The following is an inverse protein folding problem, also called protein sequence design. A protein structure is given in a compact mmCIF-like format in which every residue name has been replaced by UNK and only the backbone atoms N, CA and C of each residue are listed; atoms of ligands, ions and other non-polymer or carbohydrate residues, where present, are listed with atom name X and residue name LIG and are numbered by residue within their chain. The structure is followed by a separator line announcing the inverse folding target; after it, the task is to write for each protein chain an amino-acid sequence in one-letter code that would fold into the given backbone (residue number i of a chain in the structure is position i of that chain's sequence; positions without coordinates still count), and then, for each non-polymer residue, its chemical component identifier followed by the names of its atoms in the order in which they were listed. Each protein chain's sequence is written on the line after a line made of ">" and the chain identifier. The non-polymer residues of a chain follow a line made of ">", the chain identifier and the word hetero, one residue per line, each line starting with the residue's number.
data_IF_098067846272
#
_entry.id   IF_098067846272
#
_cell.length_a   1.000
_cell.length_b   1.000
_cell.length_c   1.000
_cell.angle_alpha   90.00
_cell.angle_beta   90.00
_cell.angle_gamma   90.00
#
_symmetry.space_group_name_H-M   'P 1'
#
loop_
_entity.id
_entity.type
_entity.pdbx_description
1 polymer ?
#
# COMPACT_ATOMS: atom_id res chain seq x y z
N UNK A 1 -0.97 0.62 -23.26
CA UNK A 1 -1.34 1.75 -22.52
C UNK A 1 -2.36 1.37 -21.54
N UNK A 2 -2.44 2.22 -20.07
CA UNK A 2 -3.99 2.03 -19.23
C UNK A 2 -4.10 3.61 -19.29
N UNK A 3 -5.69 4.01 -19.48
CA UNK A 3 -6.56 5.04 -19.54
C UNK A 3 -6.43 5.69 -18.20
N UNK A 4 -6.15 6.84 -18.17
CA UNK A 4 -6.66 7.58 -16.73
C UNK A 4 -7.69 8.37 -16.90
N UNK A 5 -9.30 7.22 -16.82
CA UNK A 5 -10.23 8.06 -16.90
C UNK A 5 -10.92 8.98 -16.41
N UNK A 6 -10.46 9.33 -15.12
CA UNK A 6 -10.54 10.24 -14.07
C UNK A 6 -9.70 11.49 -14.62
N UNK A 7 -9.07 11.60 -15.34
CA UNK A 7 -8.59 12.61 -16.15
C UNK A 7 -9.38 13.50 -17.16
N UNK A 8 -9.60 14.76 -17.14
CA UNK A 8 -10.08 15.40 -18.44
C UNK A 8 -9.29 14.93 -19.38
N UNK A 9 -9.67 14.21 -20.61
CA UNK A 9 -9.25 13.88 -21.87
C UNK A 9 -8.91 12.22 -21.98
N UNK A 10 -9.32 11.87 -20.99
CA UNK A 10 -8.76 10.22 -20.74
C UNK A 10 -7.12 9.80 -20.95
N UNK A 11 -6.26 10.69 -20.57
CA UNK A 11 -4.60 10.66 -20.85
C UNK A 11 -4.57 8.80 -20.96
N UNK A 12 -3.59 8.51 -21.87
CA UNK A 12 -2.80 7.12 -21.83
C UNK A 12 -1.67 6.96 -20.91
N UNK A 13 -1.46 6.22 -20.32
CA UNK A 13 -0.36 6.04 -19.22
C UNK A 13 0.51 4.64 -20.23
N UNK A 14 1.58 5.13 -20.31
CA UNK A 14 2.71 4.13 -21.10
C UNK A 14 2.98 2.97 -19.91
N UNK A 15 2.85 2.20 -20.04
CA UNK A 15 3.07 0.82 -19.22
C UNK A 15 3.79 -0.02 -19.84
N UNK A 16 5.37 -0.58 -19.21
CA UNK A 16 6.20 -1.22 -19.63
C UNK A 16 6.10 -2.63 -18.99
N UNK A 17 5.51 -3.50 -19.47
CA UNK A 17 5.95 -5.04 -18.78
C UNK A 17 7.18 -5.32 -18.51
N UNK A 18 7.83 -5.43 -17.20
CA UNK A 18 8.97 -5.47 -17.04
C UNK A 18 9.24 -7.19 -16.61
N UNK A 19 8.22 -7.97 -16.74
CA UNK A 19 8.41 -9.05 -16.26
C UNK A 19 9.33 -10.61 -17.67
N UNK A 20 10.01 -10.72 -16.95
CA UNK A 20 11.31 -11.53 -17.05
C UNK A 20 12.26 -10.78 -17.90
N UNK A 21 12.69 -9.12 -18.02
CA UNK A 21 13.23 -8.16 -18.47
C UNK A 21 14.65 -8.28 -17.43
N UNK A 22 15.99 -8.80 -18.18
CA UNK A 22 16.99 -8.84 -17.31
C UNK A 22 17.58 -8.33 -16.48
N UNK A 23 16.94 -7.30 -16.08
CA UNK A 23 17.14 -6.24 -14.84
C UNK A 23 16.26 -6.23 -13.79
N UNK A 24 15.19 -6.99 -13.97
CA UNK A 24 13.83 -7.23 -12.89
C UNK A 24 14.26 -7.69 -11.32
N UNK A 25 15.33 -8.51 -11.79
CA UNK A 25 16.35 -9.29 -10.08
C UNK A 25 16.40 -8.26 -9.81
N UNK A 26 17.67 -7.34 -10.01
CA UNK A 26 18.36 -6.07 -9.62
C UNK A 26 17.37 -5.24 -9.08
N UNK A 27 16.30 -4.83 -10.23
CA UNK A 27 15.47 -3.84 -9.70
C UNK A 27 14.56 -4.35 -8.18
N UNK A 28 14.10 -5.44 -8.57
CA UNK A 28 13.34 -6.01 -6.63
C UNK A 28 14.67 -5.96 -5.78
N UNK A 29 15.74 -6.79 -5.95
CA UNK A 29 16.89 -6.41 -5.00
C UNK A 29 17.17 -5.02 -4.50
N UNK A 30 16.97 -4.12 -5.40
CA UNK A 30 17.40 -3.02 -4.78
C UNK A 30 16.34 -1.80 -4.22
N UNK A 31 15.02 -2.65 -4.71
CA UNK A 31 13.72 -2.12 -3.98
C UNK A 31 13.87 -2.97 -2.15
N UNK A 32 13.95 -3.83 -2.19
CA UNK A 32 14.25 -4.64 -0.65
C UNK A 32 15.10 -3.56 0.03
N UNK A 33 16.36 -3.72 -0.54
CA UNK A 33 17.67 -2.90 0.50
C UNK A 33 17.01 -1.83 0.61
N UNK A 34 16.35 -0.84 -0.53
CA UNK A 34 16.24 0.68 0.08
C UNK A 34 15.21 1.27 0.55
N UNK A 35 14.21 0.94 0.42
CA UNK A 35 13.14 1.39 0.73
C UNK A 35 12.38 1.07 2.05
N UNK A 36 13.02 0.17 3.09
CA UNK A 36 13.03 0.36 4.55
C UNK A 36 13.78 1.22 4.77
N UNK A 37 15.05 1.32 4.42
CA UNK A 37 15.59 2.72 4.85
C UNK A 37 15.30 3.71 5.03
N UNK A 38 14.60 4.11 3.63
CA UNK A 38 13.91 5.31 3.08
C UNK A 38 12.55 5.46 3.77
N UNK A 39 11.58 4.60 4.32
CA UNK A 39 10.51 4.91 5.17
C UNK A 39 11.06 5.14 6.34
N UNK A 40 12.32 5.12 7.14
CA UNK A 40 12.27 5.27 8.15
C UNK A 40 12.94 6.44 8.13
N UNK A 41 13.57 6.76 7.34
CA UNK A 41 13.97 8.45 7.30
C UNK A 41 12.86 9.54 7.26
N UNK A 42 12.04 8.96 5.97
CA UNK A 42 11.03 10.11 5.55
C UNK A 42 9.90 9.72 6.83
N UNK A 43 9.76 8.66 7.57
CA UNK A 43 8.38 8.57 8.49
C UNK A 43 8.00 9.72 8.99
N UNK A 44 8.56 10.99 9.39
CA UNK A 44 7.83 11.83 9.84
C UNK A 44 6.92 12.84 8.95
N UNK A 45 7.81 12.41 7.32
CA UNK A 45 7.49 13.89 6.84
C UNK A 45 6.36 13.27 5.54
N UNK A 46 5.90 11.74 6.18
CA UNK A 46 5.34 11.02 5.13
C UNK A 46 3.53 10.60 5.78
N UNK A 47 2.38 10.93 4.94
CA UNK A 47 1.28 10.58 5.44
C UNK A 47 1.09 8.89 4.53
N UNK A 48 0.80 8.34 5.41
CA UNK A 48 0.85 6.92 5.09
C UNK A 48 -0.97 6.73 4.43
N UNK A 49 -1.91 7.24 4.80
CA UNK A 49 -3.47 7.12 4.43
C UNK A 49 -4.41 8.45 5.34
N UNK A 50 -5.44 8.67 4.41
CA UNK A 50 -6.37 10.07 4.91
C UNK A 50 -6.05 10.00 6.58
N UNK A 51 -6.56 9.02 7.44
CA UNK A 51 -6.82 8.82 8.45
C UNK A 51 -5.60 9.64 9.79
N UNK A 52 -4.33 8.93 9.18
CA UNK A 52 -2.68 9.65 8.98
C UNK A 52 -3.00 11.01 8.77
N UNK A 53 -2.61 11.18 7.60
CA UNK A 53 -3.10 12.79 7.34
C UNK A 53 -4.09 13.27 8.46
N UNK A 54 -5.31 13.24 8.35
CA UNK A 54 -5.93 13.53 9.71
C UNK A 54 -5.65 14.15 11.15
N UNK A 55 -4.83 12.58 11.66
CA UNK A 55 -3.92 13.02 12.43
C UNK A 55 -3.33 13.70 12.48
N UNK A 56 -2.47 13.68 11.87
CA UNK A 56 -1.21 15.07 11.46
C UNK A 56 -1.78 16.52 11.95
N UNK A 57 -2.53 16.47 10.95
CA UNK A 57 -2.87 17.93 10.69
C UNK A 57 -3.94 18.64 11.76
N UNK A 58 -4.65 17.61 12.79
CA UNK A 58 -5.21 17.54 13.69
C UNK A 58 -4.03 18.12 15.11
N UNK A 59 -2.97 17.49 14.77
CA UNK A 59 -1.73 17.75 15.81
C UNK A 59 -1.21 18.75 15.02
N UNK A 60 -1.10 19.34 14.35
CA UNK A 60 -0.19 21.01 14.04
C UNK A 60 -1.30 21.51 14.14
N UNK A 61 -2.89 21.36 14.40
CA UNK A 61 -3.76 22.70 14.60
C UNK A 61 -3.54 22.42 16.32
N UNK A 62 -3.38 21.75 16.80
CA UNK A 62 -3.51 21.63 18.67
C UNK A 62 -2.43 22.29 19.02
N UNK A 63 -0.88 22.56 18.20
CA UNK A 63 0.15 22.63 17.98
C UNK A 63 0.13 24.43 17.94
N UNK A 64 -0.88 24.83 17.97
CA UNK A 64 -1.12 26.53 17.88
C UNK A 64 -0.43 26.88 16.76
N UNK A 65 -0.46 25.96 15.54
CA UNK A 65 0.02 26.49 13.97
C UNK A 65 -0.84 26.77 13.15
N UNK A 66 -1.70 26.12 12.95
CA UNK A 66 -3.08 26.86 12.34
C UNK A 66 -3.48 28.27 12.57
N UNK A 67 -3.38 29.06 11.84
CA UNK A 67 -3.72 30.69 11.91
C UNK A 67 -4.87 30.62 10.85
N UNK A 68 -5.61 31.67 11.24
CA UNK A 68 -7.36 32.29 10.02
C UNK A 68 -6.32 32.44 8.74
N UNK A 69 -5.39 32.75 8.86
CA UNK A 69 -4.45 33.61 7.23
C UNK A 69 -3.33 32.08 6.48
N UNK A 70 -3.69 31.12 7.77
CA UNK A 70 -3.17 29.51 7.10
C UNK A 70 -3.30 29.04 5.51
N UNK A 71 -2.50 28.90 4.52
CA UNK A 71 -2.88 28.64 3.20
C UNK A 71 -2.40 27.01 3.34
N UNK A 72 -3.06 26.22 2.62
CA UNK A 72 -3.16 24.91 2.36
C UNK A 72 -2.70 24.84 0.94
N UNK A 73 -1.52 23.85 0.53
CA UNK A 73 -0.40 23.70 -1.01
C UNK A 73 -0.82 22.57 -0.79
N UNK A 74 -1.05 21.72 -2.30
CA UNK A 74 -1.41 20.85 -2.93
C UNK A 74 -0.07 20.32 -3.91
N UNK A 75 0.93 19.58 -4.18
CA UNK A 75 1.28 19.49 -5.47
C UNK A 75 1.43 17.98 -5.82
N UNK A 76 1.36 17.98 -7.44
CA UNK A 76 1.49 16.69 -8.13
C UNK A 76 2.03 16.88 -8.82
N UNK A 77 2.96 15.74 -9.43
CA UNK A 77 4.52 16.38 -9.90
C UNK A 77 4.21 15.10 -11.32
N UNK A 78 3.51 16.31 -12.26
CA UNK A 78 3.43 15.22 -13.54
C UNK A 78 4.71 14.53 -14.19
N UNK A 79 4.41 12.96 -14.84
CA UNK A 79 5.21 12.40 -15.11
C UNK A 79 6.51 11.97 -14.44
N UNK A 80 6.71 12.00 -13.25
CA UNK A 80 7.33 11.87 -12.34
C UNK A 80 8.59 10.71 -12.90
N UNK A 81 8.30 9.31 -12.94
CA UNK A 81 8.84 7.95 -13.19
C UNK A 81 9.40 7.86 -14.50
N UNK A 82 8.49 8.89 -15.42
CA UNK A 82 9.06 8.52 -16.80
C UNK A 82 9.84 10.09 -17.16
N UNK A 83 10.08 11.09 -16.43
CA UNK A 83 10.62 12.04 -17.01
C UNK A 83 12.33 12.46 -15.62
N UNK A 84 11.98 11.87 -14.71
CA UNK A 84 13.53 11.98 -13.60
C UNK A 84 14.59 11.65 -14.48
N UNK A 85 15.51 12.68 -14.76
CA UNK A 85 16.55 12.84 -15.09
C UNK A 85 17.63 11.65 -14.47
N UNK A 86 18.41 10.55 -15.37
CA UNK A 86 19.05 9.54 -14.75
C UNK A 86 19.83 10.29 -13.78
N UNK A 87 21.00 10.82 -14.42
CA UNK A 87 22.20 11.18 -14.02
C UNK A 87 22.02 11.72 -12.56
N UNK A 88 20.73 12.89 -12.65
CA UNK A 88 20.09 13.82 -11.11
C UNK A 88 20.02 12.69 -10.25
N UNK A 89 19.24 11.77 -10.47
CA UNK A 89 18.89 10.64 -9.37
C UNK A 89 19.63 9.65 -8.80
N UNK A 90 20.44 9.21 -10.01
CA UNK A 90 21.67 8.71 -9.58
C UNK A 90 22.68 9.62 -8.70
N UNK A 91 22.56 10.82 -8.31
CA UNK A 91 23.41 11.87 -7.50
C UNK A 91 22.56 12.06 -6.37
N UNK A 92 21.21 12.03 -6.49
CA UNK A 92 20.46 11.85 -5.05
C UNK A 92 20.63 10.89 -4.59
N UNK A 93 20.39 10.07 -4.91
CA UNK A 93 20.55 8.19 -4.31
C UNK A 93 22.01 8.30 -3.77
N UNK A 94 23.19 8.88 -4.15
CA UNK A 94 24.49 8.78 -3.46
C UNK A 94 24.18 9.33 -2.74
N UNK A 95 23.80 10.94 -2.55
CA UNK A 95 23.65 11.93 -1.59
C UNK A 95 22.83 11.12 -0.48
N UNK A 96 21.62 10.76 -0.55
CA UNK A 96 20.87 9.83 0.20
C UNK A 96 21.56 8.89 1.00
N UNK A 97 22.55 7.80 0.33
CA UNK A 97 22.94 7.12 1.00
C UNK A 97 24.07 7.46 1.60
N UNK A 98 25.02 7.93 1.42
CA UNK A 98 26.13 9.00 2.26
C UNK A 98 25.69 9.72 3.32
N UNK A 99 24.50 10.27 3.63
CA UNK A 99 23.94 10.91 4.51
C UNK A 99 23.28 9.78 5.83
N UNK A 100 22.51 8.63 5.11
CA UNK A 100 21.93 7.83 6.29
C UNK A 100 22.44 6.26 6.24
N UNK A 101 23.56 5.88 5.30
CA UNK A 101 23.83 4.62 5.39
C UNK A 101 25.22 4.30 6.31
N UNK A 102 24.75 3.63 7.42
CA UNK A 102 26.23 3.43 8.16
C UNK A 102 27.77 2.97 7.52
N UNK A 103 29.09 3.79 8.37
CA UNK A 103 30.27 3.27 7.36
C UNK A 103 29.82 3.54 5.68
N UNK A 104 28.94 4.17 5.47
CA UNK A 104 28.87 4.03 3.97
C UNK A 104 28.86 2.87 3.05
N UNK A 105 27.94 1.86 3.79
CA UNK A 105 27.70 0.18 3.54
C UNK A 105 25.76 0.29 4.02
N UNK A 106 25.72 -0.90 3.12
CA UNK A 106 23.96 -1.45 3.65
C UNK A 106 24.34 -2.61 3.48
N UNK A 107 24.05 -2.99 4.64
CA UNK A 107 24.19 -5.05 4.67
C UNK A 107 25.34 -5.45 3.62
N UNK A 108 26.60 -4.65 4.01
CA UNK A 108 28.21 -5.03 3.34
C UNK A 108 28.26 -4.48 1.99
N UNK A 109 27.25 -4.14 1.87
CA UNK A 109 27.47 -3.72 0.12
C UNK A 109 27.94 -2.17 -0.11
N UNK A 110 28.94 -1.73 -0.59
CA UNK A 110 29.38 -0.52 -0.90
C UNK A 110 28.05 0.79 -1.72
N UNK A 111 28.16 1.87 -1.34
CA UNK A 111 27.52 2.86 -2.19
C UNK A 111 28.03 3.22 -3.48
N UNK A 112 28.90 2.62 -3.81
CA UNK A 112 29.71 2.75 -5.30
C UNK A 112 28.81 1.22 -6.03
N UNK A 113 28.96 0.31 -5.52
CA UNK A 113 28.00 -0.94 -5.85
C UNK A 113 26.82 -0.65 -5.78
N UNK A 114 26.26 -0.48 -5.08
CA UNK A 114 24.68 -0.17 -4.67
C UNK A 114 24.25 1.08 -6.32
N UNK A 115 25.05 2.16 -6.70
CA UNK A 115 24.80 3.08 -7.25
C UNK A 115 25.36 2.66 -8.71
N UNK A 116 26.16 1.47 -8.88
CA UNK A 116 25.97 0.59 -9.87
C UNK A 116 24.86 0.13 -10.90
N UNK A 117 24.58 -0.77 -9.61
CA UNK A 117 23.26 -1.47 -9.64
C UNK A 117 22.22 -0.85 -10.46
N UNK A 118 22.35 0.63 -9.29
CA UNK A 118 20.92 1.48 -9.95
C UNK A 118 21.30 1.94 -11.39
N UNK A 119 22.07 1.85 -11.78
CA UNK A 119 22.35 2.29 -12.83
C UNK A 119 22.53 1.43 -13.86
N UNK A 120 22.70 0.18 -13.50
CA UNK A 120 22.25 -0.82 -14.71
C UNK A 120 20.62 -1.32 -14.89
N UNK A 121 19.85 -1.21 -14.07
CA UNK A 121 18.33 -0.77 -14.19
C UNK A 121 17.82 -0.27 -15.49
N UNK A 122 18.42 1.32 -14.74
CA UNK A 122 17.89 2.61 -15.19
C UNK A 122 18.37 2.55 -17.17
N UNK A 123 19.46 1.79 -17.26
CA UNK A 123 20.32 1.77 -18.54
C UNK A 123 19.67 0.58 -19.70
N UNK A 124 19.03 -0.62 -18.61
CA UNK A 124 18.92 -1.56 -19.33
C UNK A 124 17.23 -1.74 -19.94
N UNK A 125 16.93 -1.13 -19.67
CA UNK A 125 15.29 -0.40 -19.67
C UNK A 125 15.20 -0.65 -20.99
N UNK A 126 14.36 -1.26 -21.76
CA UNK A 126 14.18 -1.78 -23.33
C UNK A 126 13.00 -2.32 -22.93
N UNK A 127 12.04 -1.56 -23.88
CA UNK A 127 10.78 -2.32 -24.68
C UNK A 127 10.90 -2.26 -26.17
N UNK A 128 9.33 -3.16 -26.43
CA UNK A 128 9.15 -3.07 -28.23
C UNK A 128 8.12 -2.84 -28.02
N UNK A 129 7.37 -1.71 -29.35
CA UNK A 129 6.49 -1.82 -29.87
C UNK A 129 6.91 -1.36 -31.53
N UNK A 130 5.53 -1.54 -31.89
CA UNK A 130 5.20 -1.85 -33.31
C UNK A 130 6.38 -2.59 -34.23
N UNK A 131 6.84 -3.36 -33.55
CA UNK A 131 8.07 -3.90 -33.84
C UNK A 131 9.34 -4.24 -34.27
N UNK A 132 9.54 -3.05 -32.93
CA UNK A 132 10.65 -1.99 -33.47
C UNK A 132 10.98 -2.17 -31.63
N UNK A 133 12.65 -1.86 -31.48
CA UNK A 133 13.05 -2.39 -29.84
C UNK A 133 13.85 -0.59 -29.79
N UNK A 134 13.17 -0.35 -28.36
CA UNK A 134 13.03 1.29 -27.92
C UNK A 134 13.92 0.92 -26.55
N UNK A 135 14.88 2.02 -26.70
CA UNK A 135 15.57 2.02 -24.96
C UNK A 135 14.85 3.26 -24.42
N UNK A 136 13.87 2.98 -23.49
CA UNK A 136 14.17 4.45 -22.44
C UNK A 136 15.46 5.22 -22.19
N UNK A 137 15.41 6.66 -23.03
CA UNK A 137 16.85 7.32 -22.30
C UNK A 137 16.37 8.44 -21.03
N UNK A 138 15.28 8.49 -20.72
CA UNK A 138 14.93 9.38 -19.62
C UNK A 138 13.90 8.67 -18.33
N UNK A 139 14.14 8.81 -17.05
CA UNK A 139 13.20 8.26 -16.35
C UNK A 139 13.33 6.90 -16.27
N UNK A 140 12.94 6.22 -15.69
CA UNK A 140 12.59 4.66 -15.38
C UNK A 140 11.14 3.94 -15.87
N UNK A 141 11.17 2.61 -16.03
CA UNK A 141 10.37 2.21 -16.44
C UNK A 141 8.93 2.17 -15.39
N UNK A 142 8.00 2.98 -15.53
CA UNK A 142 6.80 2.48 -14.80
C UNK A 142 6.34 0.89 -14.44
N UNK A 143 6.49 0.66 -13.22
CA UNK A 143 6.33 -0.94 -12.90
C UNK A 143 7.45 -1.64 -12.51
N UNK A 144 8.60 -0.84 -12.47
CA UNK A 144 10.12 -1.45 -12.06
C UNK A 144 9.73 -0.84 -10.59
N UNK A 145 9.97 -1.78 -9.64
CA UNK A 145 9.92 -1.68 -8.21
C UNK A 145 11.22 -0.44 -7.80
N UNK A 146 12.05 -0.78 -8.42
CA UNK A 146 13.38 -0.13 -7.81
C UNK A 146 13.16 1.57 -8.07
N UNK A 147 12.12 1.55 -9.68
CA UNK A 147 12.13 2.87 -9.96
C UNK A 147 11.37 4.06 -9.16
N UNK A 148 10.64 3.52 -8.55
CA UNK A 148 9.51 4.41 -7.26
C UNK A 148 10.32 4.38 -6.26
N UNK A 149 11.20 3.54 -5.65
CA UNK A 149 12.17 4.12 -4.85
C UNK A 149 12.93 4.87 -4.91
N UNK A 150 13.60 5.13 -6.18
CA UNK A 150 14.44 6.13 -7.02
C UNK A 150 14.01 7.86 -7.00
N UNK A 151 13.12 7.60 -7.47
CA UNK A 151 12.19 8.47 -7.46
C UNK A 151 11.90 9.07 -5.78
N UNK A 152 10.96 8.51 -4.90
CA UNK A 152 10.85 8.81 -3.62
C UNK A 152 11.72 9.53 -3.09
N UNK A 153 13.45 8.94 -3.74
CA UNK A 153 14.64 9.59 -2.95
C UNK A 153 14.50 11.04 -3.53
N UNK A 154 14.74 10.82 -5.07
CA UNK A 154 15.12 12.01 -5.89
C UNK A 154 14.00 13.42 -5.43
N UNK A 155 13.15 13.06 -5.41
CA UNK A 155 11.50 14.20 -5.12
C UNK A 155 11.38 14.29 -3.62
N UNK A 156 11.21 12.98 -2.56
CA UNK A 156 10.70 12.94 -1.34
C UNK A 156 9.47 12.69 -1.71
N UNK A 157 8.99 11.91 -2.09
CA UNK A 157 7.03 11.58 -2.44
C UNK A 157 6.78 12.62 -3.48
N UNK A 158 5.85 11.93 -4.53
CA UNK A 158 4.83 12.76 -5.24
C UNK A 158 3.63 13.34 -5.39
N UNK A 159 2.78 12.82 -3.92
CA UNK A 159 1.65 13.76 -3.63
C UNK A 159 2.25 14.56 -2.33
N UNK A 160 2.64 16.03 -2.47
CA UNK A 160 2.65 16.66 -1.51
C UNK A 160 1.74 17.40 -0.73
N UNK A 161 1.71 17.98 0.13
CA UNK A 161 0.77 18.68 1.17
C UNK A 161 1.61 19.51 2.04
N UNK A 162 1.47 20.88 1.83
CA UNK A 162 2.08 21.99 2.51
C UNK A 162 0.94 22.97 3.08
N UNK A 163 1.38 23.47 4.65
CA UNK A 163 0.74 24.64 5.08
C UNK A 163 1.72 25.73 4.67
N UNK A 164 1.14 27.04 4.62
CA UNK A 164 1.94 28.69 4.53
C UNK A 164 0.99 29.70 4.91
N UNK A 165 1.77 30.87 5.74
CA UNK A 165 1.35 31.78 6.07
C UNK A 165 1.86 32.90 5.01
N UNK A 166 1.76 32.64 3.72
CA UNK A 166 2.63 34.00 2.91
C UNK A 166 1.34 34.57 2.41
N UNK A 167 1.49 35.03 1.92
CA UNK A 167 0.30 35.74 0.92
C UNK A 167 0.13 35.07 -0.26
N UNK A 168 -1.89 34.91 -0.74
CA UNK A 168 -1.28 33.80 -1.93
C UNK A 168 -0.69 34.21 -3.13
N UNK A 169 -0.28 35.75 -3.52
CA UNK A 169 0.41 36.34 -4.70
C UNK A 169 1.88 35.65 -4.28
N UNK A 170 2.74 36.06 -3.09
CA UNK A 170 3.77 35.42 -2.51
C UNK A 170 4.17 33.94 -2.63
N UNK A 171 3.37 32.58 -2.33
CA UNK A 171 3.39 31.68 -2.53
C UNK A 171 3.49 31.14 -4.03
N UNK A 172 2.38 31.96 -4.75
CA UNK A 172 2.01 31.66 -6.42
C UNK A 172 3.40 32.17 -7.44
N UNK A 173 3.43 33.46 -6.76
CA UNK A 173 5.69 33.49 -7.65
C UNK A 173 6.37 32.29 -7.34
N UNK A 174 6.67 32.31 -5.60
CA UNK A 174 7.61 31.05 -5.61
C UNK A 174 7.32 29.83 -6.41
N UNK A 175 6.46 29.51 -6.08
CA UNK A 175 6.30 28.13 -7.16
C UNK A 175 6.25 28.39 -8.74
N UNK A 176 6.15 29.70 -9.40
CA UNK A 176 6.24 30.01 -10.64
C UNK A 176 7.91 29.76 -10.91
N UNK A 177 8.59 30.22 -10.23
CA UNK A 177 9.80 30.45 -9.74
C UNK A 177 10.58 28.85 -9.96
N UNK A 178 9.77 27.98 -8.84
CA UNK A 178 10.06 26.28 -8.53
C UNK A 178 9.95 25.74 -9.55
N UNK A 179 8.45 25.98 -10.78
CA UNK A 179 8.33 25.33 -11.90
C UNK A 179 9.63 25.57 -13.22
N UNK A 180 10.05 26.39 -13.03
CA UNK A 180 11.27 26.96 -13.77
C UNK A 180 12.35 26.44 -13.55
N UNK A 181 12.60 26.17 -13.13
CA UNK A 181 14.23 25.00 -12.34
C UNK A 181 14.42 24.11 -13.13
N UNK A 182 13.55 22.93 -13.67
CA UNK A 182 13.46 21.68 -14.45
C UNK A 182 13.15 21.63 -15.86
N UNK A 183 13.24 21.62 -17.00
CA UNK A 183 12.27 21.94 -18.37
C UNK A 183 11.56 20.52 -18.21
N UNK A 184 11.71 19.26 -17.33
CA UNK A 184 11.35 18.16 -17.80
C UNK A 184 10.10 17.74 -15.98
N UNK A 185 10.10 18.20 -15.46
CA UNK A 185 9.80 17.73 -14.29
C UNK A 185 8.53 19.57 -14.43
N UNK A 186 7.14 19.17 -14.22
CA UNK A 186 6.47 20.29 -14.11
C UNK A 186 5.70 19.92 -12.64
N UNK A 187 5.51 21.01 -11.58
CA UNK A 187 4.22 20.61 -10.58
C UNK A 187 3.37 21.45 -10.92
N UNK A 188 2.12 20.44 -10.68
CA UNK A 188 0.51 21.54 -10.58
C UNK A 188 0.15 21.27 -9.31
N UNK A 189 -0.28 22.66 -8.72
CA UNK A 189 -0.27 22.90 -7.44
C UNK A 189 -1.79 23.09 -7.54
N UNK A 190 -2.44 23.10 -6.01
CA UNK A 190 -3.58 24.00 -5.79
C UNK A 190 -3.60 24.30 -4.63
N UNK A 191 -3.37 26.00 -4.37
CA UNK A 191 -4.18 26.44 -3.14
C UNK A 191 -5.23 27.13 -2.57
N UNK A 192 -5.12 27.02 -1.45
CA UNK A 192 -6.30 28.00 -0.51
C UNK A 192 -6.61 27.52 0.75
N UNK A 193 -7.49 28.27 1.33
CA UNK A 193 -8.16 27.97 2.64
C UNK A 193 -8.47 26.42 2.68
N UNK A 194 -8.95 25.81 1.49
CA UNK A 194 -9.70 24.71 1.27
C UNK A 194 -9.27 23.74 -0.09
N UNK A 195 -8.44 22.73 0.43
CA UNK A 195 -7.56 21.80 -0.61
C UNK A 195 -8.04 20.08 -0.14
N UNK A 196 -8.00 19.41 -1.52
CA UNK A 196 -7.72 17.92 -1.18
C UNK A 196 -6.35 17.81 -1.36
N UNK A 197 -6.63 16.77 -0.43
CA UNK A 197 -5.13 15.60 -0.53
C UNK A 197 -5.54 14.09 -0.15
N UNK A 198 -4.85 13.62 -0.36
CA UNK A 198 -5.39 12.00 -1.00
C UNK A 198 -6.84 11.72 -0.63
N UNK A 199 -7.82 11.53 0.00
CA UNK A 199 -9.06 11.51 0.43
C UNK A 199 -10.14 12.33 1.48
N UNK A 200 -9.28 13.01 1.28
CA UNK A 200 -9.49 13.90 2.56
C UNK A 200 -9.66 15.65 1.83
N UNK A 201 -10.82 15.96 1.84
CA UNK A 201 -10.58 17.86 1.74
C UNK A 201 -10.56 18.29 2.99
N UNK A 202 -9.89 18.80 3.53
CA UNK A 202 -9.23 20.10 4.23
C UNK A 202 -9.53 21.65 4.09
N UNK A 203 -10.19 22.17 4.67
CA UNK A 203 -11.00 23.91 5.07
C UNK A 203 -10.14 24.64 6.85
N UNK A 204 -9.46 25.54 5.87
CA UNK A 204 -9.70 26.29 7.56
C UNK A 204 -10.51 27.08 7.42
N UNK A 205 -11.15 27.16 8.30
CA UNK A 205 -12.00 28.04 8.42
C UNK A 205 -11.94 29.12 9.44
N UNK A 206 -11.24 30.41 9.20
CA UNK A 206 -11.00 31.14 9.67
C UNK A 206 -10.06 30.99 11.26
N UNK A 207 -9.24 29.57 11.10
CA UNK A 207 -8.48 28.96 11.96
C UNK A 207 -9.10 28.03 12.90
N UNK A 208 -9.84 27.35 12.59
CA UNK A 208 -10.93 26.38 12.69
C UNK A 208 -10.41 25.48 11.57
N UNK A 209 -10.08 24.16 12.18
CA UNK A 209 -9.58 23.37 11.16
C UNK A 209 -11.22 22.21 10.78
N UNK A 210 -11.62 22.33 9.47
CA UNK A 210 -12.57 21.37 8.95
C UNK A 210 -11.89 20.01 7.89
N UNK A 211 -12.65 19.09 8.01
CA UNK A 211 -11.75 17.52 7.52
C UNK A 211 -13.36 17.36 7.07
N UNK A 212 -13.52 16.75 5.90
CA UNK A 212 -14.20 15.54 5.13
C UNK A 212 -14.25 14.86 4.49
N UNK A 213 -14.94 13.90 4.13
CA UNK A 213 -14.34 13.42 3.04
C UNK A 213 -14.57 13.65 1.21
N UNK A 214 -13.53 13.34 0.48
CA UNK A 214 -13.48 13.95 -1.00
C UNK A 214 -13.73 12.70 -1.49
N UNK A 215 -14.95 13.30 -2.31
CA UNK A 215 -15.18 12.25 -3.33
C UNK A 215 -14.82 13.36 -5.17
N UNK A 216 -14.24 11.96 -5.59
CA UNK A 216 -13.95 12.66 -7.28
C UNK A 216 -14.74 12.93 -7.93
N UNK A 217 -15.11 13.35 -8.68
CA UNK A 217 -16.64 14.02 -9.60
C UNK A 217 -16.49 12.71 -10.64
N UNK A 218 -15.69 12.20 -11.32
CA UNK A 218 -15.55 11.24 -11.92
C UNK A 218 -15.74 9.37 -11.05
N UNK A 219 -15.77 9.58 -9.84
CA UNK A 219 -15.64 8.49 -9.35
C UNK A 219 -17.28 7.90 -9.73
N UNK A 220 -17.32 6.72 -9.86
CA UNK A 220 -18.38 6.33 -10.03
C UNK A 220 -18.87 5.54 -8.95
N UNK A 221 -19.78 5.90 -8.39
CA UNK A 221 -20.73 5.45 -7.20
C UNK A 221 -20.63 3.91 -6.89
N UNK A 222 -19.87 3.19 -7.58
CA UNK A 222 -19.48 1.56 -7.94
C UNK A 222 -18.78 1.33 -6.31
N UNK A 223 -19.61 -0.29 -5.97
CA UNK A 223 -18.90 -0.89 -4.20
C UNK A 223 -19.27 -1.82 -5.14
N UNK A 224 -19.12 -3.22 -4.08
CA UNK A 224 -19.19 -4.51 -3.88
C UNK A 224 -21.13 -4.67 -4.75
N UNK A 225 -21.89 -5.43 -5.62
CA UNK A 225 -22.98 -5.20 -5.86
C UNK A 225 -23.41 -6.22 -4.86
N UNK A 226 -24.65 -6.03 -4.17
CA UNK A 226 -25.33 -6.79 -3.59
C UNK A 226 -25.85 -8.52 -3.70
N UNK A 227 -26.10 -8.21 -5.11
CA UNK A 227 -26.36 -9.07 -5.92
C UNK A 227 -24.96 -10.29 -6.53
N UNK A 228 -24.00 -9.85 -6.19
CA UNK A 228 -22.33 -10.74 -6.07
C UNK A 228 -22.58 -11.95 -4.89
N UNK A 229 -21.98 -12.96 -5.12
CA UNK A 229 -21.85 -14.17 -4.84
C UNK A 229 -21.00 -13.99 -3.48
N UNK A 230 -20.60 -12.73 -2.97
CA UNK A 230 -19.57 -13.04 -1.94
C UNK A 230 -20.12 -13.00 -0.63
N UNK A 231 -20.06 -13.65 0.59
CA UNK A 231 -20.51 -13.51 1.54
C UNK A 231 -20.97 -12.53 2.58
N UNK A 232 -21.92 -13.14 2.82
CA UNK A 232 -22.86 -11.63 3.76
C UNK A 232 -22.17 -11.05 4.71
N UNK A 233 -20.97 -11.44 4.95
CA UNK A 233 -20.02 -11.08 6.61
C UNK A 233 -19.35 -9.97 5.21
N UNK A 234 -19.04 -9.93 4.21
CA UNK A 234 -18.34 -8.83 3.18
C UNK A 234 -19.12 -7.99 3.17
N UNK A 235 -20.16 -7.98 2.77
CA UNK A 235 -21.44 -6.74 2.44
C UNK A 235 -21.49 -5.90 3.78
N UNK A 236 -21.97 -6.68 4.61
CA UNK A 236 -21.69 -6.02 6.13
C UNK A 236 -20.51 -4.77 6.21
N UNK A 237 -19.63 -5.83 6.18
CA UNK A 237 -18.49 -5.08 6.42
C UNK A 237 -17.91 -3.84 5.57
N UNK A 238 -18.69 -3.98 4.11
CA UNK A 238 -18.40 -2.21 3.35
C UNK A 238 -18.99 -1.47 3.93
N UNK A 239 -20.39 -1.70 4.38
CA UNK A 239 -21.00 -0.53 5.78
C UNK A 239 -20.45 -0.15 6.39
N UNK A 240 -19.95 -0.88 7.32
CA UNK A 240 -19.33 -1.04 8.79
C UNK A 240 -17.67 0.08 8.29
N UNK A 241 -16.91 -0.57 7.06
CA UNK A 241 -15.76 -0.08 7.10
C UNK A 241 -15.80 1.73 6.24
N UNK A 242 -16.95 1.66 5.53
CA UNK A 242 -17.43 2.70 5.26
C UNK A 242 -17.87 4.13 6.62
N UNK A 243 -18.70 3.78 7.50
CA UNK A 243 -19.31 4.72 8.32
C UNK A 243 -17.86 5.06 9.47
N UNK A 244 -16.92 3.81 9.45
CA UNK A 244 -15.84 4.05 10.59
C UNK A 244 -15.08 5.09 9.49
N UNK A 245 -15.44 4.68 8.57
CA UNK A 245 -13.97 5.40 7.83
C UNK A 245 -15.10 7.15 7.25
N UNK A 246 -15.77 7.65 6.94
CA UNK A 246 -16.75 8.85 7.85
C UNK A 246 -16.40 9.53 8.65
N UNK A 247 -17.01 8.56 10.04
CA UNK A 247 -16.57 9.41 11.36
C UNK A 247 -15.00 9.89 11.53
N UNK A 248 -14.06 9.15 10.44
CA UNK A 248 -12.87 9.50 10.85
C UNK A 248 -12.14 10.72 10.53
N UNK A 249 -12.76 11.09 9.05
CA UNK A 249 -12.22 11.95 8.13
C UNK A 249 -12.75 13.08 8.51
N UNK A 250 -14.53 13.02 8.82
CA UNK A 250 -15.22 14.27 9.23
C UNK A 250 -15.17 14.66 10.17
N UNK A 251 -14.48 16.13 10.86
CA UNK A 251 -14.70 16.32 11.61
C UNK A 251 -15.98 17.08 12.42
N UNK A 252 -16.58 17.59 11.29
CA UNK A 252 -18.10 18.13 12.12
C UNK A 252 -19.14 17.07 11.28
N UNK A 253 -20.60 17.11 12.30
CA UNK A 253 -21.46 16.45 12.12
C UNK A 253 -22.23 16.60 11.07
N UNK A 254 -22.28 17.75 10.47
CA UNK A 254 -23.13 18.06 9.53
C UNK A 254 -22.30 17.45 8.38
N UNK A 255 -20.87 17.21 8.10
CA UNK A 255 -20.39 16.94 7.10
C UNK A 255 -20.51 15.31 6.80
N UNK A 256 -20.44 15.08 7.99
CA UNK A 256 -20.33 13.45 8.89
C UNK A 256 -22.11 12.93 7.86
N UNK A 257 -22.78 13.47 7.86
CA UNK A 257 -24.61 13.45 7.77
C UNK A 257 -24.24 13.44 6.18
N UNK A 258 -23.99 14.31 5.50
CA UNK A 258 -23.67 14.41 4.23
C UNK A 258 -23.08 13.53 3.21
N UNK A 259 -22.02 12.42 4.33
CA UNK A 259 -21.05 12.01 3.72
C UNK A 259 -21.95 10.37 3.95
N UNK A 260 -23.06 10.12 5.25
CA UNK A 260 -23.71 8.96 5.38
C UNK A 260 -24.60 8.99 4.49
N UNK A 261 -25.73 9.76 4.12
CA UNK A 261 -26.22 9.81 3.41
C UNK A 261 -26.02 9.58 1.61
N UNK A 262 -24.38 9.96 1.47
CA UNK A 262 -23.96 9.46 -0.11
C UNK A 262 -23.78 8.36 0.28
N UNK A 263 -23.39 7.75 1.79
CA UNK A 263 -23.06 6.27 1.57
C UNK A 263 -24.36 5.40 1.38
N UNK A 264 -25.34 5.74 1.92
CA UNK A 264 -26.84 5.07 1.75
C UNK A 264 -27.35 4.97 0.22
N UNK A 265 -27.42 6.31 -0.35
CA UNK A 265 -27.71 6.50 -1.92
C UNK A 265 -26.44 5.36 -2.87
N UNK A 266 -25.38 5.05 -2.27
CA UNK A 266 -24.64 4.44 -2.84
C UNK A 266 -24.61 2.82 -2.73
N UNK A 267 -24.87 2.37 -1.21
CA UNK A 267 -25.77 1.12 -1.31
C UNK A 267 -26.68 0.96 -1.97
N UNK A 268 -27.69 1.83 -2.22
CA UNK A 268 -29.19 1.68 -2.73
C UNK A 268 -29.09 1.57 -4.46
N UNK A 269 -27.81 2.34 -5.23
CA UNK A 269 -27.88 2.11 -6.56
C UNK A 269 -26.99 1.04 -6.78
N UNK A 270 -26.37 0.00 -5.79
CA UNK A 270 -25.09 -0.73 -5.99
C UNK A 270 -26.62 -1.86 -5.25
N UNK A 271 -27.62 -1.87 -5.30
CA UNK A 271 -28.97 -2.81 -5.06
C UNK A 271 -28.78 -3.56 -3.63
N UNK A 272 -28.05 -3.48 -2.72
CA UNK A 272 -28.44 -3.26 -1.13
C UNK A 272 -30.17 -3.01 -0.84
N UNK A 273 -30.75 -4.10 0.00
CA UNK A 273 -32.03 -4.20 0.14
C UNK A 273 -32.02 -3.16 1.47
N UNK A 274 -32.97 -1.74 1.31
CA UNK A 274 -33.12 -0.89 2.03
C UNK A 274 -33.22 -1.41 3.53
N UNK A 275 -33.92 -2.48 4.05
CA UNK A 275 -34.00 -3.71 5.38
C UNK A 275 -32.80 -3.75 5.13
N UNK A 276 -31.99 -4.06 4.35
CA UNK A 276 -30.55 -4.59 5.69
C UNK A 276 -29.21 -3.46 5.30
N UNK A 277 -29.54 -2.45 4.58
CA UNK A 277 -29.13 -1.11 5.01
C UNK A 277 -29.11 -0.50 6.05
N UNK A 278 -30.78 -0.56 6.94
CA UNK A 278 -31.15 0.27 8.10
C UNK A 278 -30.82 -0.14 9.05
N UNK A 279 -30.65 -2.00 8.89
CA UNK A 279 -30.60 -2.65 10.16
C UNK A 279 -28.73 -2.86 10.47
N UNK A 280 -28.05 -2.55 9.67
CA UNK A 280 -26.97 -2.38 9.96
C UNK A 280 -25.93 -1.10 10.25
N UNK A 281 -26.94 -0.19 10.12
CA UNK A 281 -26.48 1.73 10.43
C UNK A 281 -27.15 1.45 11.72
N UNK A 282 -27.92 0.81 11.91
CA UNK A 282 -28.53 1.18 13.52
C UNK A 282 -27.49 -0.14 14.26
N UNK A 283 -27.15 -0.96 13.98
CA UNK A 283 -26.57 -1.73 14.44
C UNK A 283 -25.45 -1.51 14.94
N UNK A 284 -24.44 -0.39 13.85
CA UNK A 284 -23.66 0.56 14.06
C UNK A 284 -23.43 1.59 14.97
N UNK A 285 -24.45 1.92 14.78
CA UNK A 285 -24.64 3.26 15.91
C UNK A 285 -25.04 2.55 17.56
N UNK A 286 -25.65 1.98 17.26
CA UNK A 286 -26.05 1.42 18.49
C UNK A 286 -24.81 0.57 19.32
N UNK A 287 -23.75 -0.34 18.70
CA UNK A 287 -22.21 -0.63 18.53
C UNK A 287 -21.69 0.36 19.54
N UNK A 288 -21.88 1.56 19.04
CA UNK A 288 -20.66 2.62 19.09
C UNK A 288 -21.72 3.68 20.31
N UNK A 289 -22.91 2.89 20.93
CA UNK A 289 -24.08 3.87 21.74
C UNK A 289 -24.11 5.09 20.99
N UNK A 290 -24.37 5.87 20.24
CA UNK A 290 -24.13 6.85 19.99
C UNK A 290 -25.83 7.15 18.61
N UNK A 291 -27.13 6.11 19.32
CA UNK A 291 -28.02 6.40 18.33
C UNK A 291 -28.34 8.20 18.13
N UNK A 292 -28.12 8.68 19.49
CA UNK A 292 -29.21 9.88 19.68
C UNK A 292 -27.95 11.08 18.65
N UNK A 293 -26.89 10.82 17.70
CA UNK A 293 -25.98 11.47 16.82
C UNK A 293 -27.40 11.41 15.64
N UNK A 294 -27.80 10.32 15.44
CA UNK A 294 -29.21 9.82 14.54
C UNK A 294 -30.43 11.01 14.36
N UNK A 295 -31.00 10.73 15.85
CA UNK A 295 -32.36 10.99 16.22
C UNK A 295 -32.27 12.56 16.59
N UNK A 296 -30.96 13.43 17.67
CA UNK A 296 -30.85 14.41 17.81
C UNK A 296 -30.09 15.42 17.67
N UNK A 297 -29.34 14.82 16.48
CA UNK A 297 -27.85 15.23 15.94
C UNK A 297 -27.29 16.03 17.24
N UNK A 298 -26.69 14.87 17.76
CA UNK A 298 -26.03 15.13 19.19
C UNK A 298 -24.63 15.54 18.99
N UNK A 299 -24.29 16.73 18.55
CA UNK A 299 -22.98 17.73 18.76
C UNK A 299 -22.06 16.89 19.02
N UNK A 300 -22.08 17.06 20.86
CA UNK A 300 -21.21 16.34 21.48
C UNK A 300 -20.89 15.14 21.46
N UNK A 301 -21.82 14.23 21.56
CA UNK A 301 -21.58 12.95 21.50
C UNK A 301 -20.71 12.54 20.11
N UNK A 302 -21.10 13.03 18.84
CA UNK A 302 -20.47 13.06 17.48
C UNK A 302 -18.37 13.01 17.49
N UNK A 303 -18.46 14.71 18.57
CA UNK A 303 -16.84 14.89 18.42
C UNK A 303 -16.15 13.68 19.58
N UNK A 304 -16.67 13.64 20.61
CA UNK A 304 -16.25 12.15 21.10
C UNK A 304 -16.20 11.32 20.55
N UNK A 305 -16.98 10.61 19.54
CA UNK A 305 -16.76 9.43 18.67
C UNK A 305 -16.11 9.30 17.75
N UNK A 306 -15.99 10.80 17.24
CA UNK A 306 -14.72 10.92 16.09
C UNK A 306 -13.66 10.96 16.58
N UNK A 307 -13.18 11.48 18.28
CA UNK A 307 -11.91 11.86 18.58
C UNK A 307 -11.31 10.31 18.65
N UNK A 308 -12.38 9.72 19.24
CA UNK A 308 -12.11 7.96 19.62
C UNK A 308 -11.90 7.18 18.94
N UNK A 309 -12.71 7.19 17.58
CA UNK A 309 -12.12 6.58 16.17
C UNK A 309 -11.13 6.80 15.84
N UNK A 310 -10.76 7.71 15.17
CA UNK A 310 -9.79 9.01 14.82
C UNK A 310 -8.16 8.01 15.71
N UNK A 311 -8.06 8.02 16.88
CA UNK A 311 -6.71 7.48 17.67
C UNK A 311 -7.27 6.24 17.45
N UNK A 312 -8.18 5.38 17.10
CA UNK A 312 -8.07 3.93 17.27
C UNK A 312 -7.38 3.35 16.07
N UNK A 313 -6.56 2.74 16.59
CA UNK A 313 -5.55 1.96 15.28
C UNK A 313 -6.83 1.30 14.25
N UNK A 314 -6.03 1.07 13.43
CA UNK A 314 -6.57 0.61 12.10
C UNK A 314 -5.91 -0.94 12.15
N UNK A 315 -6.93 -2.01 11.51
CA UNK A 315 -6.55 -3.11 11.35
C UNK A 315 -5.16 -3.95 10.57
N UNK A 316 -4.69 -2.74 9.97
CA UNK A 316 -3.30 -2.79 9.24
C UNK A 316 -2.42 -2.21 10.24
N UNK A 317 -2.84 -1.07 11.14
CA UNK A 317 -1.52 -0.80 12.30
C UNK A 317 -1.45 -1.72 13.32
N UNK A 318 -2.64 -2.47 13.68
CA UNK A 318 -2.47 -3.70 14.77
C UNK A 318 -2.04 -4.45 14.42
N UNK A 319 -1.80 -5.33 13.15
CA UNK A 319 -1.24 -6.27 12.16
C UNK A 319 -0.03 -6.03 11.82
N UNK A 320 0.57 -4.54 11.81
CA UNK A 320 2.17 -4.26 11.40
C UNK A 320 2.71 -4.44 13.03
N UNK A 321 1.93 -3.98 13.96
CA UNK A 321 2.60 -3.96 16.04
C UNK A 321 2.82 -5.31 16.00
N UNK A 322 1.80 -5.95 15.94
CA UNK A 322 2.18 -7.27 16.73
C UNK A 322 3.08 -8.17 15.53
N UNK A 323 3.62 -7.77 14.19
CA UNK A 323 4.74 -8.22 13.32
C UNK A 323 5.69 -7.62 13.89
N UNK A 324 6.20 -6.61 14.41
CA UNK A 324 7.39 -6.00 14.72
C UNK A 324 7.29 -5.99 16.31
N UNK A 325 6.54 -6.72 16.92
CA UNK A 325 6.52 -7.72 18.26
C UNK A 325 7.12 -9.21 17.82
N UNK A 326 6.67 -9.56 16.80
CA UNK A 326 7.10 -11.35 16.95
C UNK A 326 8.79 -11.27 15.86
N UNK A 327 8.64 -10.03 15.38
CA UNK A 327 10.46 -9.99 15.05
C UNK A 327 11.10 -9.25 16.00
N UNK A 328 10.95 -8.67 16.87
CA UNK A 328 11.48 -8.43 18.20
C UNK A 328 11.83 -9.60 18.90
N UNK A 329 11.04 -10.27 18.95
CA UNK A 329 11.04 -11.83 19.62
C UNK A 329 12.18 -12.75 18.83
N UNK A 330 11.94 -12.99 17.51
CA UNK A 330 12.58 -13.52 16.79
C UNK A 330 14.19 -13.00 16.36
N UNK A 331 14.19 -12.19 16.90
CA UNK A 331 16.11 -11.23 16.48
C UNK A 331 16.64 -11.86 17.75
N UNK A 332 15.94 -12.56 18.64
CA UNK A 332 16.68 -13.77 19.39
C UNK A 332 16.79 -14.83 19.32
N UNK A 333 15.96 -15.45 18.32
CA UNK A 333 16.29 -16.64 17.62
C UNK A 333 17.21 -16.75 16.81
N UNK A 334 18.63 -17.69 17.35
CA UNK A 334 19.19 -17.85 16.45
C UNK A 334 18.96 -19.43 15.12
N UNK A 335 17.72 -19.23 15.45
CA UNK A 335 17.04 -20.22 14.18
C UNK A 335 16.75 -20.16 13.31
N UNK A 336 17.67 -20.62 11.71
CA UNK A 336 17.35 -20.15 10.34
C UNK A 336 16.29 -21.27 10.03
N UNK A 337 15.15 -21.25 9.71
CA UNK A 337 14.09 -21.81 9.30
C UNK A 337 14.43 -22.02 7.60
N UNK A 338 14.52 -23.10 7.11
CA UNK A 338 14.69 -23.77 5.72
C UNK A 338 13.22 -24.30 5.56
N UNK A 339 12.55 -23.67 4.73
CA UNK A 339 11.52 -24.65 3.75
C UNK A 339 12.02 -25.07 2.49
N UNK A 340 10.96 -26.52 2.90
CA UNK A 340 11.51 -27.69 1.38
C UNK A 340 10.09 -27.69 1.18
N UNK A 341 9.61 -28.07 -0.24
CA UNK A 341 8.68 -28.23 -1.10
C UNK A 341 8.22 -29.82 -1.30
N UNK A 342 9.52 -30.38 -0.92
CA UNK A 342 9.90 -32.07 -1.24
C UNK A 342 8.50 -32.81 -0.27
N UNK A 343 7.94 -33.16 -0.56
CA UNK A 343 6.75 -34.46 -0.15
C UNK A 343 7.33 -35.29 -0.23
N UNK A 344 8.18 -35.73 -1.48
CA UNK A 344 8.48 -37.81 -1.96
C UNK A 344 9.41 -38.11 -1.83
N UNK A 345 10.64 -37.96 -0.88
CA UNK A 345 12.12 -38.64 -0.84
C UNK A 345 12.23 -38.90 1.32
N UNK A 346 13.04 -39.47 1.26
CA UNK A 346 13.88 -39.81 2.74
C UNK A 346 14.15 -38.18 3.23
N UNK A 347 13.61 -38.16 3.94
CA UNK A 347 13.45 -36.46 4.81
C UNK A 347 14.67 -36.30 5.43
N UNK A 348 15.08 -37.56 6.07
CA UNK A 348 16.53 -37.71 6.58
C UNK A 348 17.62 -37.52 6.00
N UNK A 349 17.63 -38.01 4.52
CA UNK A 349 18.89 -38.26 3.37
C UNK A 349 19.42 -36.62 3.46
N UNK A 350 18.05 -35.64 2.86
CA UNK A 350 18.23 -34.59 2.83
C UNK A 350 18.66 -33.38 3.63
N UNK A 351 17.76 -34.07 4.96
CA UNK A 351 18.22 -33.25 5.78
C UNK A 351 19.44 -33.27 6.57
N UNK A 352 20.19 -34.62 6.05
CA UNK A 352 21.59 -34.68 6.33
C UNK A 352 22.73 -34.79 5.64
N UNK A 353 22.16 -34.33 4.46
CA UNK A 353 23.30 -33.90 3.45
C UNK A 353 23.31 -32.49 3.21
N UNK A 354 22.45 -32.12 3.64
CA UNK A 354 22.02 -30.28 3.65
C UNK A 354 22.91 -30.01 5.20
N UNK A 355 22.55 -30.67 6.26
CA UNK A 355 23.38 -30.45 6.98
C UNK A 355 25.16 -30.26 7.30
N UNK A 356 25.65 -31.17 5.92
CA UNK A 356 26.82 -31.57 5.87
C UNK A 356 27.45 -30.47 5.13
N UNK A 357 26.51 -30.20 3.76
CA UNK A 357 26.88 -28.78 2.95
C UNK A 357 27.01 -27.68 4.07
N UNK A 358 25.84 -27.55 5.14
CA UNK A 358 25.77 -26.37 5.45
C UNK A 358 27.37 -25.97 7.00
N UNK A 359 27.59 -27.26 7.02
CA UNK A 359 28.56 -26.82 7.87
C UNK A 359 29.79 -26.82 7.35
N UNK A 360 29.93 -27.86 5.83
CA UNK A 360 31.02 -27.76 5.20
C UNK A 360 31.13 -26.43 4.62
N UNK A 361 30.46 -25.46 3.92
CA UNK A 361 30.58 -24.12 3.48
C UNK A 361 30.46 -22.99 3.89
N UNK A 362 29.26 -23.46 4.63
CA UNK A 362 28.91 -22.33 5.61
C UNK A 362 29.20 -21.30 7.25
N UNK A 363 29.46 -22.68 7.59
CA UNK A 363 30.14 -22.15 9.17
C UNK A 363 31.24 -21.86 9.32
N UNK A 364 32.23 -22.92 9.02
CA UNK A 364 33.90 -22.88 8.75
C UNK A 364 34.38 -21.44 8.33
N UNK A 365 33.83 -20.76 7.86
CA UNK A 365 34.38 -19.67 6.70
C UNK A 365 33.75 -18.59 7.70
N UNK A 366 32.72 -18.17 8.45
CA UNK A 366 32.79 -16.97 9.19
C UNK A 366 32.20 -16.76 10.75
N UNK A 367 32.86 -16.59 11.48
CA UNK A 367 32.71 -16.46 13.04
C UNK A 367 31.42 -15.72 13.63
N UNK A 368 30.71 -15.02 12.35
CA UNK A 368 29.60 -14.81 12.90
C UNK A 368 28.11 -15.41 12.97
N UNK A 369 28.56 -16.75 11.62
CA UNK A 369 27.39 -17.69 11.96
C UNK A 369 27.68 -19.29 12.86
N UNK A 370 28.49 -18.88 13.71
CA UNK A 370 28.58 -20.40 14.70
C UNK A 370 27.46 -20.30 15.22
N UNK A 371 26.10 -19.26 15.59
CA UNK A 371 25.53 -19.03 16.70
C UNK A 371 24.21 -19.81 15.75
N UNK A 372 24.21 -19.56 14.12
CA UNK A 372 22.93 -20.14 13.47
C UNK A 372 22.64 -21.47 13.93
N UNK A 373 21.18 -22.18 14.41
CA UNK A 373 20.86 -23.12 14.40
C UNK A 373 19.65 -23.72 13.16
N UNK A 374 20.06 -24.52 11.95
CA UNK A 374 20.07 -25.04 11.21
C UNK A 374 18.17 -25.75 11.49
N UNK A 375 17.01 -24.94 11.51
CA UNK A 375 15.86 -25.93 11.16
C UNK A 375 15.10 -25.91 10.08
N UNK A 376 14.57 -27.38 10.18
CA UNK A 376 13.72 -27.62 8.59
C UNK A 376 12.49 -27.51 8.74
N UNK A 377 11.58 -26.90 8.12
CA UNK A 377 10.06 -27.23 7.72
C UNK A 377 9.38 -27.50 6.90
N UNK A 378 8.30 -28.43 7.30
CA UNK A 378 7.95 -28.78 5.75
C UNK A 378 7.06 -27.45 5.17
N UNK A 379 7.12 -27.12 3.82
CA UNK A 379 5.71 -26.15 3.30
C UNK A 379 4.83 -26.80 2.58
N UNK A 380 4.34 -27.63 3.22
CA UNK A 380 3.12 -28.26 2.52
C UNK A 380 2.22 -27.11 1.95
N UNK A 381 2.33 -26.95 0.30
CA UNK A 381 1.68 -25.97 -0.18
C UNK A 381 0.24 -26.76 -0.10
N UNK A 382 -0.72 -26.47 0.51
CA UNK A 382 -2.28 -27.77 -0.08
C UNK A 382 -2.57 -27.91 -1.02
N UNK A 383 -2.21 -29.23 -1.72
CA UNK A 383 -2.12 -29.41 -2.86
C UNK A 383 -4.02 -29.54 -3.26
N UNK A 384 -4.27 -29.35 -4.56
CA UNK A 384 -5.55 -29.18 -4.97
C UNK A 384 -6.79 -30.20 -4.46
N UNK A 385 -6.26 -31.58 -4.14
CA UNK A 385 -6.67 -32.80 -3.53
C UNK A 385 -7.17 -32.17 -1.97
N UNK A 386 -6.10 -31.52 -1.04
CA UNK A 386 -6.56 -31.44 0.17
C UNK A 386 -7.42 -30.30 0.55
N UNK A 387 -7.44 -29.46 -0.57
CA UNK A 387 -8.38 -27.87 -0.83
C UNK A 387 -9.63 -28.11 -1.33
N UNK A 388 -10.13 -29.46 -1.62
CA UNK A 388 -10.99 -29.91 -2.55
C UNK A 388 -12.06 -31.32 -1.54
N UNK A 389 -10.93 -32.07 -0.69
CA UNK A 389 -11.48 -33.05 -0.29
C UNK A 389 -11.46 -32.72 1.41
N UNK A 390 -12.78 -32.23 1.66
CA UNK A 390 -13.31 -32.21 2.65
C UNK A 390 -13.67 -32.96 3.63
N UNK A 391 -14.07 -33.86 2.73
CA UNK A 391 -14.76 -35.57 3.14
C UNK A 391 -14.16 -36.26 3.04
N UNK A 392 -13.79 -37.81 3.44
CA UNK A 392 -13.43 -38.35 2.84
C UNK A 392 -14.35 -39.67 1.94
N UNK A 393 -14.77 -39.48 0.55
CA UNK A 393 -15.46 -40.36 -0.25
C UNK A 393 -16.03 -41.49 0.34
N UNK A 394 -17.49 -42.18 0.12
CA UNK A 394 -17.79 -42.76 0.85
C UNK A 394 -17.46 -44.53 0.63
N UNK A 395 -17.36 -45.61 0.94
CA UNK A 395 -16.60 -46.81 0.74
C UNK A 395 -17.12 -47.64 -0.58
N UNK A 396 -18.66 -47.27 -0.58
CA UNK A 396 -18.94 -47.53 -1.27
C UNK A 396 -18.95 -46.98 -3.19
N UNK A 397 -18.33 -45.76 -2.95
CA UNK A 397 -17.51 -45.20 -4.62
C UNK A 397 -15.95 -45.91 -5.01
N UNK A 398 -15.43 -46.45 -3.74
CA UNK A 398 -14.43 -47.11 -4.15
C UNK A 398 -14.71 -48.97 -4.94
N UNK A 399 -15.63 -49.59 -4.68
CA UNK A 399 -16.50 -50.82 -5.14
C UNK A 399 -16.35 -50.74 -6.71
N UNK A 400 -15.58 -50.78 -7.21
CA UNK A 400 -16.33 -51.06 -8.31
C UNK A 400 -16.58 -52.72 -8.54
N UNK A 401 -18.08 -52.67 -8.55
CA UNK A 401 -18.88 -54.18 -8.62
C UNK A 401 -18.29 -54.32 -10.54
N UNK A 402 -17.21 -55.10 -10.47
CA UNK A 402 -17.54 -55.85 -12.30
C UNK A 402 -18.16 -56.92 -11.30
N UNK A 403 -19.18 -57.22 -11.69
CA UNK A 403 -19.84 -58.41 -12.34
C UNK A 403 -19.30 -59.10 -13.08
N UNK A 404 -18.44 -59.83 -13.39
CA UNK A 404 -18.18 -60.97 -14.36
C UNK A 404 -18.92 -61.89 -14.62
N UNK A 405 -20.04 -61.58 -15.39
CA UNK A 405 -21.09 -63.06 -15.65
C UNK A 405 -20.61 -63.91 -16.48
N UNK A 406 -19.98 -65.31 -15.33
CA UNK A 406 -19.09 -65.91 -15.98
C UNK A 406 -20.83 -67.31 -16.28
N UNK A 407 -21.45 -67.05 -16.93
CA UNK A 407 -22.66 -68.31 -17.53
C UNK A 407 -22.82 -67.98 -18.99
N UNK A 408 -22.18 -68.40 -20.06
CA UNK A 408 -23.02 -68.64 -21.31
C UNK A 408 -21.51 -69.14 -21.73
N UNK A 409 -20.90 -70.50 -21.60
CA UNK A 409 -19.92 -70.94 -22.70
C UNK A 409 -20.89 -72.57 -23.06
N UNK A 410 -21.16 -72.75 -23.64
CA UNK A 410 -22.12 -73.92 -24.09
C UNK A 410 -21.69 -73.82 -26.20
N UNK A 411 -20.65 -74.48 -26.68
CA UNK A 411 -20.24 -75.44 -27.73
C UNK A 411 -19.41 -76.26 -27.58
#
# INVERSE_FOLDING_TARGET
>A
YLPKAHKAGTPLRPIVSSIKAAATGVSHFLDILLRPMFNQVTKETTFINGIDFVRQIENYRNSGRLLPTTLFVTFDITNLYTMIPRHGAIAALQKFLSKYADNRRIHGMTIDTITRLARLVLDTNCFVYDNKYYQQIRGGAMGSPFTMTLANVYIYIDDIFMTTNLSFEEINARLIEANQQDENIRLTHTIGSKVEYLDVLVENDNGQLKTSVYHKLAAEPYILPFSSDHPRHVHRSTINSRLIRAIRLCSHLDDFDKERMTIEFTLLLNGYPPRFISYHFNKFFQKHNVLSIIENLDITMYEQLHRTLLLQPTIKERQQQQRQQQQQQNIQSNDLLVHYTFESGPLVNVTKELKHLWNEHYIDKNPIKQNIRLRFGTKSNKNLCQLLVKKKPSKSMLRDEISIDRSTTNA
#
